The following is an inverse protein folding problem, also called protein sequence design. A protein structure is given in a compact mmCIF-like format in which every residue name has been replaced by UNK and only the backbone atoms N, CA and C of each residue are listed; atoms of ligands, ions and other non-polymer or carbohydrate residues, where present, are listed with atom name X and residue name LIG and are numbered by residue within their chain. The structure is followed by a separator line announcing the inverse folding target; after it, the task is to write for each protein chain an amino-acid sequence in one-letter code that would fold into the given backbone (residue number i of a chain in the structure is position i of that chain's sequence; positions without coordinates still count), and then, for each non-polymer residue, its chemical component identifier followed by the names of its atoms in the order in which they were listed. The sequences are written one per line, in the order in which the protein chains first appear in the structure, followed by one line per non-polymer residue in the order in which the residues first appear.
data_IF_027407822921
#
_entry.id   IF_027407822921
#
_cell.length_a   1.000
_cell.length_b   1.000
_cell.length_c   1.000
_cell.angle_alpha   90.00
_cell.angle_beta   90.00
_cell.angle_gamma   90.00
#
_symmetry.space_group_name_H-M   'P 1'
#
loop_
_entity.id
_entity.type
_entity.pdbx_description
1 polymer ?
#
# COMPACT_ATOMS: atom_id res chain seq x y z
N UNK A 1 -34.24 -3.84 8.63
CA UNK A 1 -32.94 -3.83 9.74
C UNK A 1 -31.67 -4.53 9.63
N UNK A 2 -30.72 -3.90 9.29
CA UNK A 2 -29.24 -4.58 9.74
C UNK A 2 -29.13 -4.52 11.47
N UNK A 3 -29.18 -5.65 11.44
CA UNK A 3 -28.47 -6.04 12.83
C UNK A 3 -27.56 -5.54 13.06
N UNK A 4 -27.22 -4.28 14.12
CA UNK A 4 -25.88 -3.92 14.42
C UNK A 4 -24.62 -5.14 14.87
N UNK A 5 -23.75 -5.36 14.47
CA UNK A 5 -23.09 -6.34 14.62
C UNK A 5 -21.92 -6.15 16.14
N UNK A 6 -22.38 -6.49 17.50
CA UNK A 6 -22.07 -6.09 18.69
C UNK A 6 -20.39 -5.90 17.83
N UNK A 7 -19.64 -4.69 18.95
CA UNK A 7 -18.23 -4.29 18.56
C UNK A 7 -17.23 -5.55 19.19
N UNK A 8 -16.96 -6.69 18.32
CA UNK A 8 -16.32 -7.76 18.60
C UNK A 8 -14.63 -6.90 18.76
N UNK A 9 -13.58 -7.57 19.90
CA UNK A 9 -12.52 -7.09 20.14
C UNK A 9 -11.52 -6.87 18.97
N UNK A 10 -11.04 -5.62 18.78
CA UNK A 10 -10.29 -5.87 17.94
C UNK A 10 -9.10 -6.68 17.59
N UNK A 11 -9.28 -6.92 15.93
CA UNK A 11 -8.47 -8.26 15.65
C UNK A 11 -7.22 -8.28 15.80
N UNK A 12 -6.50 -7.31 15.98
CA UNK A 12 -4.88 -6.68 16.21
C UNK A 12 -5.00 -6.12 17.71
N UNK A 13 -3.54 -6.44 18.06
CA UNK A 13 -2.99 -5.53 19.44
C UNK A 13 -1.98 -4.63 18.66
N UNK A 14 -1.33 -3.80 19.48
CA UNK A 14 -0.35 -2.62 18.99
C UNK A 14 0.61 -2.86 19.81
N UNK A 15 0.30 -3.56 20.99
CA UNK A 15 1.54 -3.30 21.58
C UNK A 15 1.93 -5.02 21.36
N UNK A 16 1.16 -6.47 21.15
CA UNK A 16 1.81 -7.38 21.27
C UNK A 16 1.44 -8.20 19.68
N UNK A 17 2.53 -9.54 19.59
CA UNK A 17 2.09 -10.26 18.74
C UNK A 17 1.23 -11.06 18.96
N UNK A 18 0.17 -11.21 18.00
CA UNK A 18 -0.70 -12.30 17.37
C UNK A 18 -1.18 -13.32 16.84
N UNK A 19 -1.01 -14.48 16.76
CA UNK A 19 -0.92 -15.31 15.62
C UNK A 19 -2.52 -15.74 14.50
N UNK A 20 -2.12 -15.83 13.09
CA UNK A 20 -3.26 -15.47 12.10
C UNK A 20 -2.69 -17.06 11.32
N UNK A 21 -3.73 -17.91 10.79
CA UNK A 21 -3.47 -18.66 10.02
C UNK A 21 -3.47 -18.69 8.73
N UNK A 22 -2.58 -18.84 7.91
CA UNK A 22 -2.60 -19.22 6.44
C UNK A 22 -4.03 -19.63 6.03
N UNK A 23 -4.88 -19.09 5.41
CA UNK A 23 -5.84 -20.18 4.65
C UNK A 23 -6.06 -20.10 3.32
N UNK A 24 -5.73 -18.98 2.44
CA UNK A 24 -5.40 -19.25 1.09
C UNK A 24 -3.50 -18.78 0.90
N UNK A 25 -3.17 -19.38 -0.33
CA UNK A 25 -2.07 -18.52 -1.03
C UNK A 25 -1.85 -19.06 -2.45
N UNK A 26 -2.48 -17.60 -3.20
CA UNK A 26 -2.50 -17.31 -4.52
C UNK A 26 -1.17 -16.51 -5.49
N UNK A 27 -0.63 -17.32 -6.27
CA UNK A 27 0.03 -16.85 -7.33
C UNK A 27 -0.67 -15.83 -8.42
N UNK A 28 0.57 -14.32 -8.04
CA UNK A 28 -0.01 -13.44 -8.88
C UNK A 28 0.44 -13.08 -10.06
N UNK A 29 1.80 -13.30 -9.87
CA UNK A 29 2.93 -13.34 -10.85
C UNK A 29 3.80 -14.16 -10.42
N UNK A 30 4.70 -14.47 -11.86
CA UNK A 30 6.42 -15.02 -11.07
C UNK A 30 6.94 -15.49 -9.39
N UNK A 31 7.00 -14.03 -8.93
CA UNK A 31 7.49 -13.84 -7.81
C UNK A 31 6.27 -13.11 -7.15
N UNK A 32 5.14 -13.23 -7.42
CA UNK A 32 4.84 -12.36 -6.13
C UNK A 32 2.97 -13.31 -5.68
N UNK A 33 2.46 -13.06 -4.70
CA UNK A 33 1.86 -14.19 -4.14
C UNK A 33 0.91 -13.53 -3.04
N UNK A 34 -0.36 -13.70 -3.00
CA UNK A 34 -1.82 -13.09 -2.28
C UNK A 34 -1.37 -14.24 -1.16
N UNK A 35 -1.84 -13.69 0.48
CA UNK A 35 -1.48 -14.80 1.63
C UNK A 35 -2.52 -14.12 1.90
N UNK A 36 -3.59 -14.97 2.17
CA UNK A 36 -4.71 -14.81 2.98
C UNK A 36 -4.86 -15.32 4.75
N UNK A 37 -5.28 -14.16 5.53
CA UNK A 37 -4.87 -15.07 6.75
C UNK A 37 -6.08 -14.92 7.58
N UNK A 38 -6.72 -15.90 8.15
CA UNK A 38 -8.10 -15.91 8.78
C UNK A 38 -8.28 -15.19 10.09
N UNK A 39 -8.86 -14.53 10.58
CA UNK A 39 -9.66 -13.73 11.82
C UNK A 39 -9.75 -14.52 12.64
N UNK A 40 -9.87 -13.90 13.66
CA UNK A 40 -10.39 -14.79 15.09
C UNK A 40 -11.77 -15.34 14.24
N UNK A 41 -12.94 -14.81 13.93
CA UNK A 41 -13.97 -14.92 13.56
C UNK A 41 -14.36 -14.82 12.32
N UNK A 42 -15.32 -15.84 11.86
CA UNK A 42 -16.03 -15.32 9.80
C UNK A 42 -16.30 -13.86 9.88
N UNK A 43 -16.48 -13.19 11.10
CA UNK A 43 -17.97 -11.98 11.00
C UNK A 43 -16.92 -10.60 11.90
N UNK A 44 -15.62 -10.87 12.08
CA UNK A 44 -14.96 -10.01 12.56
C UNK A 44 -14.06 -9.07 11.49
N UNK A 45 -13.61 -7.62 11.55
CA UNK A 45 -12.75 -7.47 11.01
C UNK A 45 -11.07 -7.12 10.96
N UNK A 46 -10.23 -6.85 10.09
CA UNK A 46 -8.75 -6.30 10.75
C UNK A 46 -9.01 -5.19 11.78
N UNK A 47 -9.99 -4.06 11.16
CA UNK A 47 -9.75 -2.85 12.27
C UNK A 47 -8.40 -2.56 12.09
N UNK A 48 -7.98 -2.17 10.84
CA UNK A 48 -6.45 -1.68 10.24
C UNK A 48 -7.10 0.09 9.68
N UNK A 49 -6.92 1.31 10.28
CA UNK A 49 -6.95 2.37 9.84
C UNK A 49 -6.42 2.65 8.56
N UNK A 50 -7.21 3.50 7.63
CA UNK A 50 -6.45 3.49 5.97
C UNK A 50 -5.27 3.89 6.42
N UNK A 51 -3.73 3.92 5.59
CA UNK A 51 -2.78 4.10 5.56
C UNK A 51 -1.83 3.57 6.60
N UNK A 52 -2.61 2.94 7.44
CA UNK A 52 -1.36 1.44 8.56
C UNK A 52 -1.14 0.61 7.59
N UNK A 53 -0.22 0.25 8.74
CA UNK A 53 0.14 -1.16 8.41
C UNK A 53 0.52 -2.28 9.44
N UNK A 54 0.76 -3.63 9.17
CA UNK A 54 0.88 -4.47 10.53
C UNK A 54 2.71 -4.82 10.25
N UNK A 55 2.87 -5.33 11.55
CA UNK A 55 4.46 -5.80 11.48
C UNK A 55 3.96 -7.70 11.15
N UNK A 56 4.47 -7.98 10.81
CA UNK A 56 5.09 -9.77 10.41
C UNK A 56 6.29 -10.18 11.71
N UNK A 57 5.97 -11.00 12.09
CA UNK A 57 7.55 -11.56 12.79
C UNK A 57 7.47 -12.93 12.79
N UNK A 58 8.95 -13.50 12.70
CA UNK A 58 9.09 -15.08 12.03
C UNK A 58 10.55 -14.90 13.14
N UNK A 59 10.46 -16.56 13.58
CA UNK A 59 11.89 -16.94 13.69
C UNK A 59 12.57 -17.66 12.73
N UNK A 60 13.49 -17.02 11.94
CA UNK A 60 14.37 -17.51 10.79
C UNK A 60 15.57 -17.85 10.92
N UNK A 61 16.04 -18.73 10.59
CA UNK A 61 17.24 -19.40 10.66
C UNK A 61 18.08 -18.86 12.39
N UNK A 62 17.21 -19.02 13.49
CA UNK A 62 17.84 -18.37 14.99
C UNK A 62 17.75 -16.99 15.25
N UNK A 63 17.00 -16.33 14.34
CA UNK A 63 17.16 -15.19 14.37
C UNK A 63 15.07 -14.16 13.84
N UNK A 64 15.25 -13.49 14.67
CA UNK A 64 13.65 -12.44 14.94
C UNK A 64 13.85 -11.64 13.54
N UNK A 65 12.94 -12.01 13.14
CA UNK A 65 13.07 -11.43 11.85
C UNK A 65 11.12 -10.38 11.72
N UNK A 66 11.33 -9.10 11.68
CA UNK A 66 9.82 -8.52 11.56
C UNK A 66 10.28 -7.30 10.52
N UNK A 67 9.43 -7.47 9.68
CA UNK A 67 8.71 -6.62 8.95
C UNK A 67 7.36 -5.86 8.35
N UNK A 68 7.71 -4.89 8.22
CA UNK A 68 6.06 -4.39 7.65
C UNK A 68 5.35 -5.02 6.66
N UNK A 69 4.13 -5.00 6.14
CA UNK A 69 2.85 -5.28 5.27
C UNK A 69 2.08 -4.72 5.34
N UNK A 70 1.72 -3.98 4.38
CA UNK A 70 0.37 -3.25 4.22
C UNK A 70 -0.88 -3.99 3.56
N UNK A 71 -1.89 -4.67 3.93
CA UNK A 71 -2.96 -5.52 3.83
C UNK A 71 -3.99 -4.67 2.75
N UNK A 72 -3.84 -5.47 1.56
CA UNK A 72 -4.63 -4.92 0.58
C UNK A 72 -6.02 -5.33 0.27
N UNK A 73 -6.31 -6.10 1.49
CA UNK A 73 -8.33 -6.49 1.99
C UNK A 73 -8.21 -5.00 3.02
N UNK A 74 -9.43 -4.82 3.30
CA UNK A 74 -9.76 -3.31 3.23
C UNK A 74 -10.81 -3.43 4.99
N UNK A 75 -11.51 -2.73 5.67
CA UNK A 75 -11.99 -3.38 6.95
C UNK A 75 -13.68 -3.64 6.02
N UNK A 76 -14.41 -3.64 5.17
CA UNK A 76 -15.18 -4.11 4.41
C UNK A 76 -15.11 -5.59 4.17
N UNK A 77 -13.79 -6.29 4.76
CA UNK A 77 -13.67 -7.89 4.41
C UNK A 77 -14.17 -8.81 5.65
N UNK A 78 -14.73 -9.41 5.74
CA UNK A 78 -15.05 -10.04 7.12
C UNK A 78 -14.13 -11.27 7.14
N UNK A 79 -13.73 -11.84 8.15
CA UNK A 79 -13.49 -13.34 8.63
C UNK A 79 -11.92 -13.32 7.78
N UNK A 80 -11.21 -12.20 7.64
CA UNK A 80 -9.72 -12.57 6.50
C UNK A 80 -9.07 -11.39 6.51
N UNK A 81 -7.84 -11.58 6.43
CA UNK A 81 -6.95 -10.13 5.77
C UNK A 81 -6.15 -10.60 4.68
N UNK A 82 -5.87 -9.86 3.38
CA UNK A 82 -4.74 -10.21 2.38
C UNK A 82 -3.53 -9.43 2.29
N UNK A 83 -2.12 -9.89 2.34
CA UNK A 83 -1.47 -9.49 2.18
C UNK A 83 -0.66 -9.71 0.72
N UNK A 84 -0.38 -8.42 0.11
CA UNK A 84 0.08 -9.11 -1.51
C UNK A 84 1.76 -9.21 -1.43
N UNK A 85 2.87 -9.78 -1.50
CA UNK A 85 4.25 -9.94 -1.29
C UNK A 85 5.05 -10.91 -2.21
N UNK A 86 5.98 -9.12 -2.88
CA UNK A 86 6.89 -10.16 -4.01
C UNK A 86 7.71 -10.93 -3.14
N UNK A 87 8.18 -12.30 -3.40
CA UNK A 87 9.59 -12.79 -3.16
C UNK A 87 10.65 -12.82 -3.78
N UNK A 88 11.61 -12.25 -2.83
CA UNK A 88 13.49 -12.27 -3.07
C UNK A 88 13.73 -13.17 -3.16
N UNK A 89 14.52 -13.68 -3.83
CA UNK A 89 15.89 -14.90 -3.56
C UNK A 89 16.68 -14.52 -2.51
N UNK A 90 17.16 -13.68 -1.73
CA UNK A 90 17.68 -13.02 -0.82
C UNK A 90 16.63 -12.58 0.27
N UNK A 91 15.58 -12.27 0.14
CA UNK A 91 14.50 -12.12 1.09
C UNK A 91 13.89 -12.91 1.98
N UNK A 92 14.43 -13.10 3.70
CA UNK A 92 14.06 -13.72 4.77
C UNK A 92 12.51 -13.99 4.82
N UNK A 93 12.20 -12.45 5.02
CA UNK A 93 10.71 -13.02 5.43
C UNK A 93 10.08 -13.17 4.26
N UNK A 94 10.39 -13.09 2.49
CA UNK A 94 9.26 -13.16 1.77
C UNK A 94 9.38 -14.71 1.62
N UNK A 95 10.66 -15.31 1.85
CA UNK A 95 11.06 -16.64 1.41
C UNK A 95 9.79 -17.77 2.53
N UNK A 96 10.33 -17.02 4.02
CA UNK A 96 9.48 -17.48 4.55
C UNK A 96 8.18 -17.73 4.29
N UNK A 97 7.39 -16.64 4.52
CA UNK A 97 5.94 -16.45 3.97
C UNK A 97 5.64 -17.40 2.68
N UNK A 98 6.84 -17.86 1.78
CA UNK A 98 6.02 -18.41 0.46
C UNK A 98 6.52 -20.01 0.73
N UNK A 99 7.40 -20.39 1.96
CA UNK A 99 7.15 -21.76 2.60
C UNK A 99 5.97 -22.06 3.39
N UNK A 100 5.11 -21.11 3.71
CA UNK A 100 4.40 -21.34 4.65
C UNK A 100 3.59 -22.23 4.48
N UNK A 101 2.81 -23.52 4.65
CA UNK A 101 1.65 -24.00 4.15
C UNK A 101 0.33 -23.83 5.02
N UNK A 102 -0.59 -24.08 4.26
CA UNK A 102 -2.56 -23.56 4.66
C UNK A 102 -2.01 -24.25 5.94
N UNK A 103 -2.86 -23.34 6.76
CA UNK A 103 -2.51 -23.69 8.59
C UNK A 103 -1.56 -23.56 9.43
N UNK A 104 -0.58 -23.29 8.80
CA UNK A 104 0.60 -22.36 9.55
C UNK A 104 0.20 -20.97 10.13
N UNK A 105 0.80 -20.20 11.18
CA UNK A 105 0.57 -19.58 11.68
C UNK A 105 1.50 -17.99 11.37
N UNK A 106 1.23 -16.86 11.42
CA UNK A 106 2.11 -16.36 11.12
C UNK A 106 1.96 -14.77 12.63
N UNK A 107 3.01 -14.30 13.19
CA UNK A 107 2.71 -13.34 14.31
C UNK A 107 2.62 -12.00 13.93
N UNK A 108 1.60 -11.32 13.95
CA UNK A 108 1.21 -9.89 13.41
C UNK A 108 0.95 -8.88 14.80
N UNK A 109 1.46 -8.13 14.73
CA UNK A 109 1.18 -7.23 15.58
C UNK A 109 0.93 -5.75 14.90
N UNK A 110 -0.24 -4.80 15.38
CA UNK A 110 -0.95 -3.61 14.54
C UNK A 110 -2.13 -2.58 15.36
N UNK A 111 -2.58 -1.70 15.08
CA UNK A 111 -1.94 -1.01 13.95
C UNK A 111 -0.51 -0.50 13.85
N UNK A 112 0.17 -0.46 12.98
CA UNK A 112 1.40 0.55 13.02
C UNK A 112 1.50 1.65 11.82
N UNK A 113 2.24 2.59 12.56
CA UNK A 113 2.55 3.51 11.17
C UNK A 113 2.02 5.42 12.04
N UNK A 114 2.70 6.25 11.17
CA UNK A 114 2.16 7.49 11.87
C UNK A 114 0.75 8.04 10.96
N UNK A 115 1.17 7.91 9.30
CA UNK A 115 0.06 7.68 8.41
C UNK A 115 -1.61 7.57 8.84
N UNK A 116 -2.57 8.60 9.03
CA UNK A 116 -3.91 7.94 8.96
C UNK A 116 -4.69 8.43 7.23
N UNK A 117 -5.73 8.28 6.57
CA UNK A 117 -6.27 9.23 5.91
C UNK A 117 -7.22 9.05 6.61
N UNK A 118 -8.22 10.13 6.91
CA UNK A 118 -9.27 10.20 7.63
C UNK A 118 -10.41 10.50 6.81
N UNK A 119 -10.22 10.63 5.71
CA UNK A 119 -11.42 10.64 4.15
C UNK A 119 -11.68 12.19 4.27
N UNK A 120 -12.47 12.08 3.40
CA UNK A 120 -12.68 13.93 2.69
C UNK A 120 -11.77 14.78 2.09
N UNK A 121 -10.19 14.24 1.88
CA UNK A 121 -8.78 14.81 1.64
C UNK A 121 -8.06 14.73 2.80
N UNK A 122 -8.73 14.54 4.06
CA UNK A 122 -8.27 14.42 5.59
C UNK A 122 -7.22 13.94 5.88
N UNK A 123 -6.11 13.95 6.45
CA UNK A 123 -4.85 13.40 6.63
C UNK A 123 -4.53 13.60 8.47
N UNK A 124 -3.69 12.48 8.92
CA UNK A 124 -3.27 12.47 10.00
C UNK A 124 -1.85 12.05 10.06
N UNK A 125 -0.24 12.76 10.36
CA UNK A 125 0.73 12.41 10.07
C UNK A 125 1.54 12.04 11.37
N UNK A 126 0.66 12.23 12.35
CA UNK A 126 1.44 11.84 14.25
C UNK A 126 1.97 13.56 14.44
N UNK A 127 2.89 13.00 14.59
CA UNK A 127 3.57 14.63 15.27
C UNK A 127 3.97 15.31 14.46
N UNK A 128 3.62 15.23 12.96
CA UNK A 128 3.93 16.35 11.64
C UNK A 128 2.76 16.75 11.71
N UNK A 129 2.04 16.69 12.49
CA UNK A 129 0.36 17.79 12.48
C UNK A 129 -0.49 16.71 11.25
N UNK A 130 -1.62 17.45 11.07
CA UNK A 130 -2.71 16.96 10.04
C UNK A 130 -3.19 18.13 9.22
N UNK A 131 -3.72 17.72 8.05
CA UNK A 131 -4.37 18.57 7.45
C UNK A 131 -5.59 18.29 6.50
N UNK A 132 -5.86 18.92 5.44
CA UNK A 132 -6.45 18.40 4.16
C UNK A 132 -5.84 18.65 3.00
N UNK A 133 -5.77 17.56 1.94
CA UNK A 133 -5.35 17.60 0.67
C UNK A 133 -6.76 17.87 -0.39
N UNK A 134 -6.51 18.37 -0.99
CA UNK A 134 -7.47 18.28 -2.67
C UNK A 134 -7.09 17.68 -3.55
N UNK A 135 -5.71 17.36 -3.61
CA UNK A 135 -4.58 16.56 -4.85
C UNK A 135 -3.86 15.70 -3.70
N UNK A 136 -3.66 14.44 -4.19
CA UNK A 136 -2.73 13.28 -3.88
C UNK A 136 -2.36 12.58 -4.69
N UNK A 137 -0.94 13.13 -4.74
CA UNK A 137 -0.18 12.57 -5.56
C UNK A 137 0.55 11.11 -5.10
N UNK A 138 1.15 9.73 -5.71
CA UNK A 138 1.61 8.87 -5.23
C UNK A 138 2.45 8.49 -5.73
N UNK A 139 4.35 8.38 -5.23
CA UNK A 139 4.74 7.47 -5.97
C UNK A 139 5.09 6.23 -5.35
N UNK A 140 4.85 5.14 -6.13
CA UNK A 140 4.84 3.79 -5.78
C UNK A 140 6.12 3.20 -6.70
N UNK A 141 7.07 1.92 -6.16
CA UNK A 141 7.68 1.08 -6.46
C UNK A 141 7.65 -0.68 -6.37
N UNK A 142 6.69 -1.32 -7.57
CA UNK A 142 6.98 -2.28 -6.99
C UNK A 142 5.79 -2.61 -5.88
N UNK A 143 6.09 -3.09 -4.88
CA UNK A 143 4.64 -3.67 -4.15
C UNK A 143 4.86 -2.24 -3.06
N UNK A 144 5.58 -1.05 -2.92
CA UNK A 144 4.70 0.09 -2.40
C UNK A 144 3.24 0.49 -2.91
N UNK A 145 2.74 -0.18 -3.83
CA UNK A 145 1.43 0.25 -4.34
C UNK A 145 0.50 -0.22 -3.30
N UNK A 146 0.96 -1.28 -2.35
CA UNK A 146 -0.35 -1.37 -1.38
C UNK A 146 -0.82 -0.49 -0.41
N UNK A 147 0.12 0.59 0.10
CA UNK A 147 -0.41 1.49 1.10
C UNK A 147 -1.47 2.69 0.20
N UNK A 148 -0.98 2.12 -1.38
CA UNK A 148 -1.57 3.36 -2.30
C UNK A 148 -2.75 3.04 -2.66
N UNK A 149 -3.10 1.25 -2.55
CA UNK A 149 -4.13 1.11 -2.79
C UNK A 149 -5.31 1.46 -1.37
N UNK A 150 -4.58 1.58 -0.19
CA UNK A 150 -5.32 1.07 1.10
C UNK A 150 -6.10 2.99 0.70
N UNK A 151 -5.54 3.51 0.26
CA UNK A 151 -5.73 5.07 0.79
C UNK A 151 -6.90 5.50 -1.25
N UNK A 152 -6.29 4.72 -2.16
CA UNK A 152 -7.06 4.79 -3.43
C UNK A 152 -9.07 4.37 -2.87
N UNK A 153 -9.22 2.99 -2.52
CA UNK A 153 -10.21 2.27 -2.20
C UNK A 153 -10.87 3.06 -1.17
N UNK A 154 -10.23 3.49 -0.24
CA UNK A 154 -10.90 4.56 0.61
C UNK A 154 -11.34 5.80 -0.29
N UNK A 155 -11.05 6.68 -0.61
CA UNK A 155 -11.14 7.20 -1.48
C UNK A 155 -12.47 7.20 -2.18
N UNK A 156 -12.42 5.90 -3.24
CA UNK A 156 -13.37 5.74 -4.30
C UNK A 156 -15.23 5.27 -3.48
N UNK A 157 -14.67 4.09 -2.19
CA UNK A 157 -15.41 4.47 -1.82
C UNK A 157 -16.78 4.99 -1.07
N UNK A 158 -16.05 6.64 -0.84
CA UNK A 158 -16.98 7.87 0.00
C UNK A 158 -17.62 8.55 -1.89
N UNK A 159 -18.38 8.73 -2.44
CA UNK A 159 -19.12 9.08 -3.35
C UNK A 159 -18.98 11.18 -2.98
N UNK A 160 -18.34 11.19 -1.88
CA UNK A 160 -18.80 12.77 -1.81
C UNK A 160 -17.43 13.00 -1.20
N UNK A 161 -16.30 11.96 -0.99
CA UNK A 161 -14.51 12.23 -1.20
C UNK A 161 -14.62 13.16 -3.10
N UNK A 162 -14.11 14.55 -2.51
CA UNK A 162 -13.35 14.82 -4.29
C UNK A 162 -12.23 14.69 -4.10
N UNK A 163 -11.16 14.19 -3.55
CA UNK A 163 -9.72 13.92 -3.56
C UNK A 163 -9.14 13.89 -5.05
N UNK A 164 -8.64 14.14 -6.01
CA UNK A 164 -7.75 14.14 -6.83
C UNK A 164 -6.99 13.17 -6.57
N UNK A 165 -6.66 12.08 -7.25
CA UNK A 165 -5.27 11.42 -7.31
C UNK A 165 -4.48 11.61 -8.39
N UNK A 166 -3.13 11.27 -8.29
CA UNK A 166 -2.00 10.59 -9.37
C UNK A 166 -1.36 9.47 -8.73
N UNK A 167 -0.99 8.82 -9.53
CA UNK A 167 -0.08 7.71 -9.45
C UNK A 167 0.75 7.86 -10.55
N UNK A 168 2.08 7.52 -10.34
CA UNK A 168 3.64 6.98 -10.69
C UNK A 168 3.51 5.65 -10.73
N UNK A 169 3.69 4.84 -11.13
CA UNK A 169 3.82 3.19 -10.37
C UNK A 169 5.33 2.71 -11.21
N UNK A 170 6.10 2.79 -11.19
CA UNK A 170 7.28 2.05 -11.16
C UNK A 170 7.35 0.49 -11.25
N UNK A 171 8.10 -0.24 -12.10
CA UNK A 171 7.92 -1.76 -12.02
C UNK A 171 9.15 -1.84 -12.95
N UNK A 172 10.14 -3.67 -12.26
CA UNK A 172 11.03 -3.73 -14.17
C UNK A 172 10.73 -3.80 -15.01
N UNK A 173 9.87 -4.84 -15.06
CA UNK A 173 8.87 -5.42 -16.34
C UNK A 173 7.48 -4.99 -16.44
N UNK A 174 6.87 -5.18 -17.55
CA UNK A 174 5.54 -5.25 -17.62
C UNK A 174 4.57 -6.50 -16.88
N UNK A 175 5.71 -7.08 -17.14
CA UNK A 175 4.77 -8.95 -16.06
C UNK A 175 4.73 -8.33 -14.73
N UNK A 176 5.57 -7.67 -13.63
CA UNK A 176 6.03 -7.09 -12.44
C UNK A 176 4.69 -6.32 -11.82
N UNK A 177 3.86 -5.50 -13.06
CA UNK A 177 2.89 -4.53 -12.51
C UNK A 177 1.65 -5.26 -11.70
N UNK A 178 1.55 -4.88 -10.04
CA UNK A 178 0.55 -5.36 -9.33
C UNK A 178 -0.32 -4.92 -9.50
N UNK A 179 -1.73 -5.80 -9.85
CA UNK A 179 -3.24 -4.98 -9.16
C UNK A 179 -3.41 -3.98 -10.60
N UNK A 180 -2.34 -4.49 -12.10
CA UNK A 180 -2.81 -3.76 -13.33
C UNK A 180 -4.44 -3.39 -13.80
N UNK A 181 -5.01 -4.84 -13.64
CA UNK A 181 -6.11 -4.49 -14.25
C UNK A 181 -7.62 -3.72 -12.85
N UNK A 182 -7.20 -4.00 -11.69
CA UNK A 182 -7.95 -2.99 -10.77
C UNK A 182 -7.61 -1.73 -10.52
N UNK A 183 -6.07 -1.41 -11.05
CA UNK A 183 -5.88 0.22 -11.35
C UNK A 183 -6.26 0.59 -12.80
N UNK A 184 -6.37 0.10 -13.51
CA UNK A 184 -7.32 0.33 -14.78
C UNK A 184 -8.78 0.97 -14.44
N UNK A 185 -9.28 -0.68 -13.80
CA UNK A 185 -11.03 -0.42 -13.98
C UNK A 185 -11.34 1.28 -12.86
N UNK A 186 -10.36 1.47 -11.79
CA UNK A 186 -10.41 1.97 -11.00
C UNK A 186 -10.26 3.69 -11.65
N UNK A 187 -9.68 3.83 -12.55
CA UNK A 187 -9.37 4.64 -13.68
C UNK A 187 -10.38 5.15 -14.72
N UNK A 188 -10.90 4.16 -15.29
CA UNK A 188 -12.04 4.04 -15.72
C UNK A 188 -13.86 4.63 -15.35
N UNK A 189 -13.78 3.81 -14.21
CA UNK A 189 -14.85 4.27 -13.18
C UNK A 189 -14.46 5.76 -12.44
N UNK A 190 -13.42 6.20 -12.56
CA UNK A 190 -13.45 7.83 -11.69
C UNK A 190 -12.19 8.73 -12.29
N UNK A 191 -12.48 9.71 -12.88
CA UNK A 191 -12.22 10.66 -13.88
C UNK A 191 -10.68 11.17 -13.04
N UNK A 192 -11.08 11.66 -11.69
CA UNK A 192 -10.47 12.17 -10.42
C UNK A 192 -8.80 10.91 -9.91
N UNK A 193 -9.14 10.21 -11.02
CA UNK A 193 -7.96 9.05 -10.53
C UNK A 193 -7.27 8.77 -12.12
N UNK A 194 -5.71 9.19 -12.09
CA UNK A 194 -4.71 9.05 -13.15
C UNK A 194 -3.76 7.90 -12.20
N UNK A 195 -3.46 7.31 -13.49
CA UNK A 195 -2.09 6.43 -13.16
C UNK A 195 -1.35 6.77 -14.38
N UNK A 196 -0.09 6.61 -14.34
CA UNK A 196 1.26 6.73 -14.91
C UNK A 196 2.45 5.50 -15.15
N UNK A 197 1.96 4.56 -15.82
CA UNK A 197 3.45 3.59 -15.49
C UNK A 197 4.48 3.63 -16.03
N UNK A 198 5.74 3.21 -15.17
CA UNK A 198 7.10 3.17 -15.66
C UNK A 198 8.13 2.46 -15.74
N UNK A 199 8.41 1.51 -16.48
CA UNK A 199 9.29 0.58 -16.61
C UNK A 199 10.77 0.57 -17.05
N UNK A 200 11.52 -0.31 -16.18
CA UNK A 200 13.32 -0.43 -16.42
C UNK A 200 13.18 -1.01 -17.30
N UNK A 201 12.68 -1.86 -17.72
CA UNK A 201 13.10 -2.74 -19.33
C UNK A 201 11.62 -3.08 -19.97
N UNK A 202 10.90 -1.95 -20.64
CA UNK A 202 9.94 -2.19 -21.25
C UNK A 202 9.40 -3.02 -22.06
N UNK A 203 8.82 -3.38 -22.89
CA UNK A 203 8.47 -4.54 -24.31
C UNK A 203 8.34 -2.94 -25.05
N UNK A 204 8.77 -3.42 -26.82
CA UNK A 204 9.34 -2.71 -27.62
C UNK A 204 8.10 -1.77 -28.03
N UNK A 205 6.92 -1.90 -27.82
CA UNK A 205 5.49 -1.32 -27.91
C UNK A 205 5.23 -0.87 -26.24
N UNK A 206 5.92 0.11 -25.92
CA UNK A 206 5.78 0.54 -24.32
C UNK A 206 5.28 1.98 -24.57
N UNK A 207 3.74 2.40 -24.36
CA UNK A 207 3.58 3.54 -24.25
C UNK A 207 3.80 4.67 -23.42
N UNK A 208 4.58 4.08 -22.27
CA UNK A 208 4.03 4.95 -21.21
C UNK A 208 5.77 5.53 -20.70
N UNK A 209 5.99 5.61 -19.62
CA UNK A 209 7.51 6.10 -18.86
C UNK A 209 8.22 4.93 -19.01
N UNK A 210 9.47 5.46 -19.49
CA UNK A 210 11.00 4.38 -19.81
C UNK A 210 11.62 4.73 -18.57
N UNK A 211 12.08 3.82 -18.01
CA UNK A 211 13.53 3.75 -16.57
C UNK A 211 12.73 4.00 -15.40
N UNK A 212 13.64 4.60 -14.20
CA UNK A 212 13.09 5.02 -13.07
C UNK A 212 12.40 6.65 -13.25
N UNK A 213 11.80 6.66 -12.45
CA UNK A 213 10.87 8.02 -12.37
C UNK A 213 11.83 9.09 -12.35
N UNK A 214 11.26 10.03 -13.51
CA UNK A 214 12.25 11.12 -13.44
C UNK A 214 11.82 12.08 -13.11
N UNK A 215 12.16 13.74 -12.67
CA UNK A 215 11.76 14.97 -12.36
C UNK A 215 11.17 15.22 -13.74
N UNK A 216 11.12 14.49 -14.69
CA UNK A 216 10.06 14.86 -15.92
C UNK A 216 8.59 14.39 -15.94
N UNK A 217 8.57 13.51 -15.57
CA UNK A 217 7.42 12.57 -14.91
C UNK A 217 7.23 13.00 -13.99
N UNK A 218 7.79 13.23 -13.00
CA UNK A 218 6.77 14.18 -12.09
C UNK A 218 6.15 15.15 -12.07
N UNK A 219 6.58 16.08 -12.67
CA UNK A 219 6.20 17.61 -13.37
C UNK A 219 5.25 17.15 -13.97
N UNK A 220 4.90 16.27 -14.83
CA UNK A 220 3.86 15.82 -15.88
C UNK A 220 3.02 15.38 -15.51
N UNK A 221 3.00 14.25 -14.51
CA UNK A 221 1.91 13.55 -13.88
C UNK A 221 1.49 13.56 -12.34
N UNK A 222 1.88 14.40 -11.80
CA UNK A 222 1.81 14.42 -10.28
C UNK A 222 1.45 16.00 -10.21
N UNK A 223 0.53 16.24 -8.95
CA UNK A 223 -0.41 17.45 -8.80
C UNK A 223 1.06 18.56 -8.49
N UNK A 224 0.89 19.88 -8.96
CA UNK A 224 1.78 20.59 -8.71
C UNK A 224 2.32 20.71 -6.89
N UNK A 225 3.19 21.41 -6.73
CA UNK A 225 3.34 21.71 -4.95
C UNK A 225 2.59 22.85 -4.71
N UNK A 226 1.80 22.81 -3.95
CA UNK A 226 0.34 23.49 -2.88
C UNK A 226 0.08 23.39 -1.92
N UNK A 227 -0.25 24.07 -0.93
CA UNK A 227 -0.71 23.79 0.45
C UNK A 227 -1.28 22.66 0.40
N UNK A 228 -2.66 22.45 -0.77
CA UNK A 228 -3.20 21.74 -0.78
C UNK A 228 -2.90 19.94 -1.64
N UNK A 229 -1.94 20.03 -1.31
CA UNK A 229 -0.98 18.84 -2.11
C UNK A 229 -0.44 17.82 -1.13
N UNK A 230 -0.76 16.44 -1.22
CA UNK A 230 -0.07 15.51 -0.51
C UNK A 230 0.79 14.87 -1.37
N UNK A 231 2.45 14.68 -1.50
CA UNK A 231 2.69 13.47 -1.47
C UNK A 231 3.03 11.97 -0.80
N UNK A 232 2.76 10.78 -1.49
CA UNK A 232 2.71 9.60 -0.89
C UNK A 232 3.82 9.18 -1.38
N UNK A 233 4.76 8.40 -1.06
CA UNK A 233 6.24 7.71 -1.63
C UNK A 233 6.03 6.44 -0.73
N UNK A 234 6.13 5.46 -1.35
CA UNK A 234 6.25 3.82 -1.22
C UNK A 234 6.86 3.28 -1.99
N UNK A 235 8.49 2.54 -1.45
CA UNK A 235 8.94 1.34 -2.60
C UNK A 235 10.30 0.99 -1.69
N UNK A 236 11.03 0.34 -2.58
CA UNK A 236 12.05 -0.26 -1.84
C UNK A 236 13.26 1.02 -1.49
N UNK A 237 14.08 0.97 -0.37
CA UNK A 237 14.95 1.93 0.10
C UNK A 237 15.39 2.54 -1.12
N UNK A 238 16.72 2.23 -1.68
CA UNK A 238 16.55 2.76 -3.18
C UNK A 238 15.87 3.81 -4.05
N UNK A 239 14.80 3.23 -4.17
CA UNK A 239 13.42 3.92 -5.16
C UNK A 239 13.22 5.46 -3.83
N UNK A 240 12.80 4.92 -2.72
CA UNK A 240 12.50 6.00 -1.37
C UNK A 240 13.55 7.34 -1.51
N UNK A 241 14.77 6.83 -1.46
CA UNK A 241 15.58 7.74 -1.58
C UNK A 241 16.39 8.69 -2.52
N UNK A 242 15.53 8.10 -3.74
CA UNK A 242 15.97 8.71 -5.22
C UNK A 242 14.91 10.06 -5.87
N UNK A 243 13.42 9.25 -4.33
CA UNK A 243 12.01 10.67 -4.79
C UNK A 243 12.27 11.62 -4.10
N UNK A 244 13.03 11.43 -2.80
CA UNK A 244 13.33 13.04 -2.04
C UNK A 244 14.08 13.93 -2.93
N UNK A 245 15.42 13.71 -3.49
CA UNK A 245 15.95 15.30 -4.23
C UNK A 245 15.39 15.68 -5.46
N UNK A 246 14.24 14.49 -5.94
CA UNK A 246 13.88 14.86 -6.98
C UNK A 246 12.44 16.12 -7.05
N UNK A 247 11.81 15.64 -5.83
CA UNK A 247 10.67 16.21 -5.02
C UNK A 247 11.14 18.09 -4.70
N UNK A 248 12.31 17.69 -4.22
CA UNK A 248 12.90 18.84 -3.64
C UNK A 248 13.23 19.83 -4.73
N UNK A 249 13.95 19.69 -5.63
CA UNK A 249 14.62 20.11 -6.52
C UNK A 249 13.20 20.70 -7.22
N UNK A 250 11.86 20.29 -7.50
CA UNK A 250 10.38 20.35 -7.74
C UNK A 250 10.14 21.62 -6.81
N UNK A 251 10.40 21.87 -5.87
CA UNK A 251 9.66 22.48 -4.93
C UNK A 251 8.30 22.00 -3.87
N UNK A 252 8.45 20.83 -3.84
CA UNK A 252 7.84 19.65 -2.76
C UNK A 252 8.25 20.28 -1.35
N UNK A 253 7.69 20.48 -0.18
CA UNK A 253 8.14 20.69 0.81
C UNK A 253 8.33 19.79 1.73
N UNK A 254 8.80 19.35 2.63
CA UNK A 254 9.13 18.27 3.62
C UNK A 254 6.88 18.33 4.13
N UNK A 255 6.76 19.54 4.39
CA UNK A 255 5.61 19.17 4.55
C UNK A 255 4.11 18.72 4.26
N UNK A 256 4.41 18.30 2.42
CA UNK A 256 3.83 17.90 1.80
C UNK A 256 4.18 16.58 1.77
N UNK A 257 5.32 15.94 1.80
CA UNK A 257 5.70 14.47 1.76
C UNK A 257 5.26 13.48 2.98
N UNK A 258 4.41 12.46 2.44
CA UNK A 258 4.98 11.37 3.43
C UNK A 258 5.39 10.47 3.07
N UNK A 259 6.38 9.86 3.34
CA UNK A 259 6.92 7.96 3.32
C UNK A 259 6.66 6.76 3.87
N UNK A 260 6.38 6.18 3.47
CA UNK A 260 5.16 4.64 4.42
C UNK A 260 6.11 3.85 4.87
#
# INVERSE_FOLDING_TARGET
MRKAVAAEEPSLDPNKYVKFKLKEKTIITHNTRRFRFALKSKNVILGLPVGKHILLQAQIDGVTVCRPYTPTSSNDDVGYFDIVVKVYDNGKMSQHLDKLAIGDSIEVKGPQGRFAYLGLGQYDMGPRGHGTATHIGMLAGGTGITPMLQVIKSIMRDPNDKTQMSLIFGNIEERDILLREELQAIQESRSSFKVHHTLNTPPEEWKHGRGYITSGMIKAHMPPPAKSTLILICGPKPFVDAMIPLLDQLGYTAAMMYKF
#
